data_IF_686755536154
#
_entry.id   IF_686755536154
#
_cell.length_a   1.000
_cell.length_b   1.000
_cell.length_c   1.000
_cell.angle_alpha   90.00
_cell.angle_beta   90.00
_cell.angle_gamma   90.00
#
_symmetry.space_group_name_H-M   'P 1'
#
loop_
_entity.id
_entity.type
_entity.pdbx_description
1 polymer ?
#
# COMPACT_ATOMS: atom_id res chain seq x y z
N UNK A 1 30.08 55.67 20.82
CA UNK A 1 30.26 54.43 19.90
C UNK A 1 29.36 53.47 20.06
N UNK A 2 28.04 53.29 20.00
CA UNK A 2 27.45 52.67 20.53
C UNK A 2 26.55 51.18 20.65
N UNK A 3 26.76 50.66 21.99
CA UNK A 3 26.76 49.15 21.96
C UNK A 3 24.98 48.57 21.58
N UNK A 4 24.22 49.87 21.65
CA UNK A 4 22.81 49.78 20.85
C UNK A 4 22.67 49.31 19.75
N UNK A 5 23.56 49.41 18.86
CA UNK A 5 23.69 49.28 16.99
C UNK A 5 24.08 47.86 16.93
N UNK A 6 24.80 46.93 17.89
CA UNK A 6 25.51 45.93 17.93
C UNK A 6 24.85 44.63 18.44
N UNK A 7 23.61 45.13 19.23
CA UNK A 7 22.29 44.37 19.79
C UNK A 7 21.42 44.36 18.99
N UNK A 8 21.27 45.52 18.19
CA UNK A 8 19.85 45.57 16.80
C UNK A 8 20.42 44.12 15.67
N UNK A 9 21.74 44.47 15.32
CA UNK A 9 21.96 44.01 14.37
C UNK A 9 22.36 42.14 14.41
N UNK A 10 22.66 41.92 15.39
CA UNK A 10 22.51 40.56 16.58
C UNK A 10 21.44 39.95 16.36
N UNK A 11 20.22 41.10 16.34
CA UNK A 11 18.51 40.17 16.62
C UNK A 11 18.12 39.90 15.26
N UNK A 12 18.37 40.83 14.36
CA UNK A 12 18.32 40.76 12.80
C UNK A 12 18.55 39.34 12.31
N UNK A 13 19.83 38.52 12.21
CA UNK A 13 20.47 37.37 12.22
C UNK A 13 19.36 36.54 13.10
N UNK A 14 19.16 36.67 13.69
CA UNK A 14 18.33 35.55 14.88
C UNK A 14 16.86 35.41 14.03
N UNK A 15 16.46 36.14 13.05
CA UNK A 15 15.40 35.90 12.34
C UNK A 15 15.08 35.60 11.19
N UNK A 16 16.39 35.02 10.65
CA UNK A 16 17.07 34.10 9.30
C UNK A 16 16.69 32.93 9.00
N UNK A 17 15.93 32.25 10.04
CA UNK A 17 15.43 30.77 9.36
C UNK A 17 14.48 31.33 8.25
N UNK A 18 14.92 31.48 7.43
CA UNK A 18 14.45 31.44 6.16
C UNK A 18 13.81 29.01 6.06
N UNK A 19 13.32 28.84 6.62
CA UNK A 19 12.81 27.54 6.86
C UNK A 19 12.39 26.96 5.29
N UNK A 20 13.64 26.35 4.41
CA UNK A 20 13.65 25.88 3.47
C UNK A 20 12.42 24.59 3.21
N UNK A 21 11.29 25.07 3.14
CA UNK A 21 10.26 23.73 3.05
C UNK A 21 10.62 23.34 2.20
N UNK A 22 11.13 21.86 1.96
CA UNK A 22 11.30 20.79 1.15
C UNK A 22 9.57 20.75 0.07
N UNK A 23 9.47 20.50 -1.08
CA UNK A 23 8.46 21.16 -1.86
C UNK A 23 7.71 19.34 -1.75
N UNK A 24 6.49 19.11 -1.35
CA UNK A 24 5.64 18.16 -1.11
C UNK A 24 6.11 17.23 -2.87
N UNK A 25 6.50 15.88 -2.18
CA UNK A 25 6.27 14.61 -2.89
C UNK A 25 5.55 13.88 -2.80
N UNK A 26 4.84 13.30 -3.89
CA UNK A 26 3.89 12.41 -4.13
C UNK A 26 4.32 11.23 -4.67
N UNK A 27 4.52 9.64 -4.35
CA UNK A 27 5.34 8.90 -4.68
C UNK A 27 4.09 8.06 -4.98
N UNK A 28 4.20 7.66 -6.34
CA UNK A 28 3.18 6.53 -6.81
C UNK A 28 3.84 5.28 -7.33
N UNK A 29 3.67 4.36 -7.00
CA UNK A 29 4.33 2.71 -7.16
C UNK A 29 3.71 2.14 -8.46
N UNK A 30 5.06 1.37 -8.88
CA UNK A 30 4.58 0.54 -10.07
C UNK A 30 3.80 -0.52 -9.72
N UNK A 31 4.21 -1.89 -10.88
CA UNK A 31 3.04 -2.69 -10.64
C UNK A 31 3.62 -3.31 -9.54
N UNK A 32 2.51 -3.92 -8.59
CA UNK A 32 3.16 -4.80 -7.25
C UNK A 32 3.68 -3.79 -6.03
N UNK A 33 3.89 -2.73 -6.60
CA UNK A 33 4.65 -1.85 -5.50
C UNK A 33 3.62 -1.13 -4.18
N UNK A 34 2.13 -1.19 -4.39
CA UNK A 34 1.80 -1.39 -2.94
C UNK A 34 0.91 -2.46 -2.48
N UNK A 35 0.90 -2.28 -1.30
CA UNK A 35 -0.05 -3.40 -0.56
C UNK A 35 -1.07 -3.63 -1.30
N UNK A 36 -1.69 -4.56 -0.96
CA UNK A 36 -3.41 -5.03 -0.98
C UNK A 36 -3.95 -6.15 0.00
N UNK A 37 -5.14 -5.74 0.03
CA UNK A 37 -6.12 -6.72 0.97
C UNK A 37 -7.46 -6.79 -0.15
N UNK A 38 -7.92 -8.22 0.65
CA UNK A 38 -8.70 -8.72 0.39
C UNK A 38 -10.10 -9.39 0.89
N UNK A 39 -11.66 -9.03 0.60
CA UNK A 39 -12.61 -9.78 2.14
C UNK A 39 -13.12 -10.90 0.64
N UNK A 40 -13.63 -12.17 1.08
CA UNK A 40 -13.66 -13.08 0.77
C UNK A 40 -15.43 -13.59 1.05
N UNK A 41 -16.06 -13.44 0.29
CA UNK A 41 -17.50 -14.17 0.42
C UNK A 41 -18.10 -14.52 -0.76
N UNK A 42 -17.45 -15.91 -0.69
CA UNK A 42 -17.59 -17.02 -2.16
C UNK A 42 -18.19 -18.38 -1.47
N UNK A 43 -19.25 -18.61 -2.41
CA UNK A 43 -20.13 -19.71 -2.56
C UNK A 43 -19.09 -21.47 -2.71
N UNK A 44 -18.30 -20.80 -3.62
CA UNK A 44 -17.40 -22.15 -4.23
C UNK A 44 -15.95 -21.55 -4.47
N UNK A 45 -14.88 -22.59 -4.59
CA UNK A 45 -13.27 -22.85 -4.88
C UNK A 45 -12.96 -23.49 -5.41
N UNK A 46 -11.71 -23.04 -6.28
CA UNK A 46 -11.25 -24.06 -7.10
C UNK A 46 -11.17 -25.65 -6.25
N UNK A 47 -10.00 -25.50 -5.45
CA UNK A 47 -9.73 -26.49 -4.42
C UNK A 47 -10.68 -26.57 -3.32
N UNK A 48 -10.77 -27.60 -2.63
CA UNK A 48 -11.35 -27.90 -0.57
C UNK A 48 -10.69 -27.15 0.27
N UNK A 49 -9.11 -26.71 -0.10
CA UNK A 49 -8.39 -26.16 0.74
C UNK A 49 -8.17 -24.73 1.18
N UNK A 50 -8.98 -24.19 -0.07
CA UNK A 50 -9.51 -22.31 0.03
C UNK A 50 -9.92 -22.16 0.59
N UNK A 51 -9.93 -21.37 1.52
CA UNK A 51 -10.89 -20.45 2.00
C UNK A 51 -11.74 -19.54 1.36
N UNK A 52 -13.06 -19.91 1.46
CA UNK A 52 -13.73 -19.14 0.77
C UNK A 52 -14.97 -18.09 1.50
N UNK A 53 -14.68 -17.60 2.61
CA UNK A 53 -14.98 -16.79 3.41
C UNK A 53 -14.28 -16.16 4.35
N UNK A 54 -13.97 -14.78 4.57
CA UNK A 54 -13.31 -14.08 5.55
C UNK A 54 -14.11 -13.07 6.49
N UNK A 55 -13.36 -12.94 7.57
CA UNK A 55 -14.60 -12.28 8.70
C UNK A 55 -14.06 -10.57 8.04
N UNK A 56 -12.71 -10.46 8.10
CA UNK A 56 -12.63 -9.06 7.79
C UNK A 56 -11.84 -8.98 6.67
N UNK A 57 -10.89 -7.52 5.88
CA UNK A 57 -9.84 -7.47 5.31
C UNK A 57 -8.61 -8.48 5.65
N UNK A 58 -8.15 -8.88 4.67
CA UNK A 58 -6.53 -9.36 5.37
C UNK A 58 -5.94 -8.88 4.13
N UNK A 59 -3.88 -8.64 4.53
CA UNK A 59 -3.41 -8.86 2.95
C UNK A 59 -3.29 -9.60 1.91
N UNK A 60 -3.74 -9.32 0.90
CA UNK A 60 -3.15 -9.96 -0.28
C UNK A 60 -2.58 -9.99 -0.96
N UNK A 61 -1.07 -8.92 -1.12
CA UNK A 61 -0.70 -8.92 -1.47
C UNK A 61 0.50 -7.94 -0.18
N UNK A 62 1.80 -8.37 0.17
CA UNK A 62 2.24 -9.34 -0.25
C UNK A 62 2.51 -10.17 0.90
N UNK A 63 2.52 -11.56 0.55
CA UNK A 63 3.10 -12.82 1.68
C UNK A 63 3.92 -13.73 1.14
N UNK A 64 4.94 -13.66 1.69
CA UNK A 64 6.03 -14.89 1.38
C UNK A 64 4.99 -16.57 1.82
N UNK A 65 4.03 -16.61 1.95
CA UNK A 65 3.28 -17.96 2.13
C UNK A 65 2.67 -18.78 0.32
N UNK A 66 2.72 -17.58 -0.44
CA UNK A 66 2.83 -17.59 -2.35
C UNK A 66 3.99 -18.20 -2.45
N UNK A 67 4.90 -19.09 -2.05
CA UNK A 67 5.90 -19.76 -1.92
C UNK A 67 5.60 -21.33 -2.27
N UNK A 68 4.81 -21.52 -1.30
CA UNK A 68 3.69 -23.27 -1.57
C UNK A 68 2.67 -23.00 -2.03
N UNK A 69 2.89 -24.44 -3.20
CA UNK A 69 2.18 -24.43 -4.25
C UNK A 69 0.51 -24.45 -3.88
N UNK A 70 0.03 -25.36 -3.33
CA UNK A 70 -1.60 -24.64 -2.68
C UNK A 70 -1.98 -22.97 -2.34
N UNK A 71 -1.39 -22.61 -1.50
CA UNK A 71 -0.88 -21.33 -0.91
C UNK A 71 -1.21 -20.48 -2.07
N UNK A 72 -0.56 -20.66 -3.36
CA UNK A 72 -0.05 -20.11 -4.74
C UNK A 72 -1.29 -20.04 -5.33
N UNK A 73 -1.98 -21.85 -5.36
CA UNK A 73 -3.17 -21.51 -6.09
C UNK A 73 -4.18 -20.78 -5.64
N UNK A 74 -4.43 -20.68 -4.57
CA UNK A 74 -5.60 -20.27 -3.47
C UNK A 74 -5.70 -18.24 -3.91
N UNK A 75 -4.47 -18.52 -3.87
CA UNK A 75 -3.96 -16.77 -4.39
C UNK A 75 -4.28 -16.62 -5.71
N UNK A 76 -4.04 -16.94 -6.59
CA UNK A 76 -3.95 -16.99 -8.14
C UNK A 76 -5.66 -16.91 -8.51
N UNK A 77 -6.40 -17.86 -7.77
CA UNK A 77 -7.39 -17.64 -7.77
C UNK A 77 -8.54 -16.87 -7.06
N UNK A 78 -8.14 -15.85 -6.13
CA UNK A 78 -8.53 -14.53 -5.23
C UNK A 78 -7.89 -13.78 -6.01
N UNK A 79 -6.90 -13.50 -6.72
CA UNK A 79 -6.45 -12.56 -6.78
C UNK A 79 -7.30 -12.01 -8.43
N UNK A 80 -7.29 -12.70 -9.45
CA UNK A 80 -7.39 -13.23 -10.66
C UNK A 80 -8.79 -12.14 -11.19
N UNK A 81 -8.75 -11.41 -12.07
CA UNK A 81 -9.53 -10.82 -12.66
C UNK A 81 -10.44 -11.22 -13.82
N UNK A 82 -11.52 -11.07 -13.67
CA UNK A 82 -12.79 -11.38 -15.06
C UNK A 82 -12.77 -10.18 -15.82
N UNK A 83 -12.74 -10.66 -17.40
CA UNK A 83 -13.07 -9.48 -18.57
C UNK A 83 -14.07 -10.18 -18.89
N UNK A 84 -14.95 -8.74 -19.30
CA UNK A 84 -15.80 -9.13 -19.87
C UNK A 84 -15.57 -8.15 -21.26
N UNK A 85 -16.05 -9.41 -22.42
CA UNK A 85 -15.38 -8.38 -23.93
C UNK A 85 -16.58 -7.94 -24.65
N UNK A 86 -17.64 -7.63 -24.37
CA UNK A 86 -19.01 -6.55 -24.41
C UNK A 86 -18.43 -5.27 -23.76
N UNK A 87 -18.29 -5.17 -22.59
CA UNK A 87 -18.31 -3.93 -21.83
C UNK A 87 -16.78 -3.35 -21.94
N UNK A 88 -15.90 -3.98 -22.33
CA UNK A 88 -14.28 -3.47 -22.24
C UNK A 88 -13.98 -3.43 -20.80
N UNK A 89 -14.58 -4.05 -19.55
CA UNK A 89 -14.29 -3.93 -18.64
C UNK A 89 -13.52 -5.08 -17.64
N UNK A 90 -12.67 -5.11 -16.29
CA UNK A 90 -12.36 -5.50 -15.69
C UNK A 90 -13.33 -6.06 -14.12
N UNK A 91 -13.70 -6.77 -13.86
CA UNK A 91 -13.71 -6.98 -12.48
C UNK A 91 -13.17 -8.17 -11.48
N UNK A 92 -13.32 -7.83 -10.25
CA UNK A 92 -12.67 -8.98 -9.49
C UNK A 92 -13.32 -10.34 -9.52
N UNK A 93 -13.06 -11.07 -8.84
CA UNK A 93 -13.73 -12.64 -8.89
C UNK A 93 -15.04 -12.62 -8.49
N UNK A 94 -16.16 -13.21 -8.62
CA UNK A 94 -17.07 -13.43 -8.17
C UNK A 94 -17.26 -13.76 -6.97
N UNK A 95 -17.46 -12.65 -5.33
CA UNK A 95 -16.95 -12.74 -3.77
C UNK A 95 -16.11 -12.34 -3.46
N UNK A 96 -15.13 -11.79 -4.51
CA UNK A 96 -14.05 -11.12 -4.00
C UNK A 96 -14.04 -9.84 -4.21
N UNK A 97 -13.79 -9.01 -2.70
CA UNK A 97 -13.81 -7.37 -2.80
C UNK A 97 -12.14 -7.10 -2.60
N UNK A 98 -11.35 -6.37 -3.05
CA UNK A 98 -10.31 -5.79 -3.30
C UNK A 98 -10.20 -4.21 -2.98
N UNK A 99 -8.93 -4.15 -2.27
CA UNK A 99 -8.93 -2.69 -1.96
C UNK A 99 -7.56 -2.25 -1.46
N UNK A 100 -7.61 -1.47 -1.89
CA UNK A 100 -6.20 -0.31 -1.75
C UNK A 100 -6.23 0.31 -0.27
N UNK A 101 -5.29 0.06 0.67
CA UNK A 101 -5.34 0.24 2.44
C UNK A 101 -4.51 1.50 2.47
N UNK A 102 -4.38 2.07 3.20
CA UNK A 102 -3.39 3.35 3.41
C UNK A 102 -2.71 4.47 2.65
N UNK A 103 -3.85 4.65 1.93
CA UNK A 103 -4.11 5.91 0.74
C UNK A 103 -2.80 7.27 1.44
N UNK A 104 -2.14 7.67 0.76
CA UNK A 104 -1.49 8.94 1.68
C UNK A 104 -0.55 8.63 2.55
N UNK A 105 -0.07 7.33 2.65
CA UNK A 105 0.63 7.00 4.01
C UNK A 105 1.65 6.08 3.55
N UNK A 106 2.87 6.41 3.13
CA UNK A 106 4.21 6.09 2.78
C UNK A 106 4.41 4.42 2.86
N UNK A 107 4.05 4.25 3.98
CA UNK A 107 4.32 2.65 4.96
C UNK A 107 3.77 1.30 4.18
N UNK A 108 2.77 1.98 3.35
CA UNK A 108 2.04 0.66 2.28
C UNK A 108 2.71 0.38 1.11
N UNK A 109 4.09 1.66 0.50
CA UNK A 109 4.86 1.26 -0.61
C UNK A 109 5.91 1.22 -0.40
N UNK A 110 6.36 1.97 1.17
CA UNK A 110 7.78 1.51 1.70
C UNK A 110 7.95 -0.06 1.85
N UNK A 111 6.81 -0.92 2.46
CA UNK A 111 7.01 -2.52 2.85
C UNK A 111 5.40 -2.83 2.34
N UNK A 112 6.04 -4.05 2.05
CA UNK A 112 4.97 -4.87 0.60
C UNK A 112 4.73 -6.22 1.48
N UNK A 113 5.25 -6.43 2.75
CA UNK A 113 4.86 -7.54 3.30
C UNK A 113 4.45 -6.37 4.34
N UNK A 114 3.01 -7.23 5.13
CA UNK A 114 2.39 -6.75 6.64
C UNK A 114 3.16 -6.60 7.30
N UNK A 115 4.41 -7.62 7.56
CA UNK A 115 5.15 -7.78 9.12
C UNK A 115 6.32 -7.19 8.93
N UNK A 116 6.27 -6.51 7.35
CA UNK A 116 7.74 -5.84 7.52
C UNK A 116 8.98 -6.60 7.37
N UNK A 117 8.65 -7.55 7.29
CA UNK A 117 10.60 -8.15 6.86
C UNK A 117 11.10 -7.92 5.63
N UNK A 118 12.22 -7.62 5.72
CA UNK A 118 13.17 -7.26 4.79
C UNK A 118 13.45 -9.39 4.16
N UNK A 119 13.33 -9.85 3.34
CA UNK A 119 13.36 -10.93 2.53
C UNK A 119 14.92 -10.42 2.15
N UNK A 120 16.18 -11.05 2.57
CA UNK A 120 17.38 -10.81 2.53
C UNK A 120 18.22 -12.13 3.27
#
# INVERSE_FOLDING_TARGET
MNCIGVLLILCVCMCCDAATRAPPVIIVPGLGGSRLEAKLNRTSSEHFLCEKTSKDYFPIWFSYEFLVPVVKQCWMDNIKLTYDNVTRTTSSHPGVDIRVPGFGNPRYVEWLDAEERLVG
#
